data_IF_435771142541
#
_entry.id   IF_435771142541
#
_cell.length_a   1.000
_cell.length_b   1.000
_cell.length_c   1.000
_cell.angle_alpha   90.00
_cell.angle_beta   90.00
_cell.angle_gamma   90.00
#
_symmetry.space_group_name_H-M   'P 1'
#
loop_
_entity.id
_entity.type
_entity.pdbx_description
1 polymer ?
#
# COMPACT_ATOMS: atom_id res chain seq x y z
N UNK A 1 11.76 43.21 -37.32
CA UNK A 1 12.21 42.06 -36.67
C UNK A 1 10.99 40.81 -36.26
N UNK A 2 11.15 40.10 -36.60
CA UNK A 2 9.65 38.77 -36.57
C UNK A 2 9.40 38.74 -34.96
N UNK A 3 8.38 39.07 -35.32
CA UNK A 3 7.39 39.24 -33.74
C UNK A 3 7.83 37.35 -32.94
N UNK A 4 7.96 37.50 -31.67
CA UNK A 4 8.66 36.20 -30.91
C UNK A 4 7.47 35.70 -30.90
N UNK A 5 6.29 34.70 -31.29
CA UNK A 5 5.07 34.55 -31.70
C UNK A 5 4.89 34.15 -29.70
N UNK A 6 3.85 34.65 -29.28
CA UNK A 6 3.92 33.78 -27.42
C UNK A 6 3.82 32.61 -27.26
N UNK A 7 4.82 31.71 -27.65
CA UNK A 7 4.82 30.12 -27.18
C UNK A 7 4.54 29.82 -25.98
N UNK A 8 3.38 29.03 -26.03
CA UNK A 8 2.64 28.52 -24.23
C UNK A 8 4.03 27.98 -23.68
N UNK A 9 4.22 28.18 -22.62
CA UNK A 9 5.03 27.54 -21.35
C UNK A 9 5.64 26.07 -21.33
N UNK A 10 5.91 25.43 -22.23
CA UNK A 10 6.28 24.14 -22.41
C UNK A 10 5.98 23.26 -21.00
N UNK A 11 6.53 23.86 -20.21
CA UNK A 11 6.24 23.14 -19.03
C UNK A 11 4.97 22.86 -18.85
N UNK A 12 3.94 23.73 -18.84
CA UNK A 12 3.02 23.83 -18.53
C UNK A 12 1.59 23.01 -19.26
N UNK A 13 2.39 23.05 -20.68
CA UNK A 13 1.46 22.27 -22.15
C UNK A 13 1.28 21.16 -21.80
N UNK A 14 2.49 20.22 -21.47
CA UNK A 14 2.39 19.09 -21.22
C UNK A 14 1.40 18.41 -19.90
N UNK A 15 1.79 19.17 -19.07
CA UNK A 15 0.69 19.09 -17.69
C UNK A 15 -1.01 19.07 -18.08
N UNK A 16 -1.12 20.47 -18.99
CA UNK A 16 -2.37 20.48 -19.08
C UNK A 16 -3.21 19.77 -20.18
N UNK A 17 -2.26 18.83 -20.93
CA UNK A 17 -2.88 17.86 -21.50
C UNK A 17 -3.21 16.35 -20.91
N UNK A 18 -1.91 16.49 -19.89
CA UNK A 18 -2.44 15.19 -19.14
C UNK A 18 -3.58 15.16 -17.97
N UNK A 19 -3.97 16.41 -17.03
CA UNK A 19 -5.28 16.65 -16.87
C UNK A 19 -6.45 17.26 -17.72
N UNK A 20 -6.42 17.01 -18.67
CA UNK A 20 -7.44 16.97 -19.34
C UNK A 20 -7.87 15.55 -20.02
N UNK A 21 -7.02 14.37 -19.88
CA UNK A 21 -7.43 13.13 -20.08
C UNK A 21 -8.13 12.61 -19.06
N UNK A 22 -7.65 13.17 -17.60
CA UNK A 22 -8.85 12.57 -15.96
C UNK A 22 -9.94 13.62 -16.35
N UNK A 23 -9.93 14.89 -16.81
CA UNK A 23 -11.21 15.68 -16.53
C UNK A 23 -11.97 15.06 -17.84
N UNK A 24 -11.41 14.91 -19.00
CA UNK A 24 -12.60 14.24 -19.74
C UNK A 24 -12.52 12.87 -19.83
N UNK A 25 -11.89 11.82 -19.32
CA UNK A 25 -12.55 10.48 -18.58
C UNK A 25 -12.16 9.78 -20.12
N UNK A 26 -10.66 10.35 -20.84
CA UNK A 26 -10.64 9.78 -22.15
C UNK A 26 -9.57 7.81 -22.00
N UNK A 27 -10.84 7.17 -21.45
CA UNK A 27 -10.14 6.02 -21.60
C UNK A 27 -9.20 5.29 -23.11
N UNK A 28 -7.87 5.27 -22.96
CA UNK A 28 -7.16 4.65 -23.89
C UNK A 28 -5.95 5.91 -24.24
N UNK A 29 -6.37 7.19 -23.93
CA UNK A 29 -5.43 8.32 -23.45
C UNK A 29 -4.30 7.87 -22.44
N UNK A 30 -2.98 8.40 -22.52
CA UNK A 30 -1.90 8.27 -21.27
C UNK A 30 -0.85 9.23 -21.53
N UNK A 31 -1.27 9.66 -19.86
CA UNK A 31 -0.27 10.85 -19.32
C UNK A 31 1.02 10.55 -19.86
N UNK A 32 1.88 11.61 -20.37
CA UNK A 32 3.40 11.39 -21.02
C UNK A 32 4.16 12.12 -19.70
N UNK A 33 4.68 11.77 -18.84
CA UNK A 33 5.58 11.79 -17.85
C UNK A 33 7.16 11.47 -17.97
N UNK A 34 7.56 11.26 -19.04
CA UNK A 34 9.03 11.17 -19.76
C UNK A 34 10.04 11.96 -19.20
N UNK A 35 9.52 13.42 -19.04
CA UNK A 35 10.64 14.68 -18.69
C UNK A 35 10.47 15.16 -17.54
N UNK A 36 9.18 14.45 -16.62
CA UNK A 36 8.58 15.11 -15.05
C UNK A 36 8.85 13.75 -13.84
N UNK A 37 9.81 12.64 -14.38
CA UNK A 37 9.74 11.78 -13.13
C UNK A 37 11.83 11.41 -13.30
N UNK A 38 11.97 11.41 -12.07
CA UNK A 38 13.20 10.50 -11.89
C UNK A 38 13.17 9.20 -12.70
N UNK A 39 14.68 8.82 -12.69
CA UNK A 39 14.76 7.63 -13.60
C UNK A 39 13.94 6.50 -13.09
N UNK A 40 14.35 6.08 -11.38
CA UNK A 40 14.02 5.32 -10.41
C UNK A 40 12.64 5.55 -10.53
N UNK A 41 11.55 6.76 -10.47
CA UNK A 41 10.12 6.85 -10.76
C UNK A 41 9.36 6.35 -12.08
N UNK A 42 10.49 6.60 -12.83
CA UNK A 42 9.70 5.96 -14.26
C UNK A 42 10.36 4.65 -14.46
N UNK A 43 10.77 3.78 -13.60
CA UNK A 43 10.91 2.47 -13.63
C UNK A 43 9.82 1.83 -12.87
N UNK A 44 9.20 2.38 -11.96
CA UNK A 44 7.91 1.92 -11.16
C UNK A 44 6.16 2.70 -12.23
N UNK A 45 6.15 3.22 -13.05
CA UNK A 45 5.54 4.44 -13.72
C UNK A 45 5.73 4.07 -15.12
N UNK A 46 5.84 2.65 -15.39
CA UNK A 46 6.06 1.95 -16.91
C UNK A 46 4.39 2.91 -17.68
N UNK A 47 4.75 2.62 -19.00
CA UNK A 47 3.29 2.97 -19.52
C UNK A 47 1.96 2.26 -19.47
N UNK A 48 2.18 1.12 -19.10
CA UNK A 48 1.18 -0.01 -18.85
C UNK A 48 0.29 0.12 -17.29
N UNK A 49 1.18 0.74 -16.41
CA UNK A 49 1.07 1.43 -15.23
C UNK A 49 0.38 2.71 -15.23
N UNK A 50 0.76 3.60 -15.84
CA UNK A 50 0.21 4.94 -16.21
C UNK A 50 -1.27 4.96 -16.85
N UNK A 51 -1.63 3.65 -17.51
CA UNK A 51 -2.44 3.35 -18.04
C UNK A 51 -3.58 2.91 -17.21
N UNK A 52 -2.90 2.60 -16.03
CA UNK A 52 -3.93 1.52 -15.45
C UNK A 52 -4.43 2.88 -14.53
N UNK A 53 -3.73 3.87 -14.22
CA UNK A 53 -4.20 5.07 -13.50
C UNK A 53 -5.12 5.53 -13.61
N UNK A 54 -4.91 5.80 -15.53
CA UNK A 54 -5.91 6.30 -16.23
C UNK A 54 -7.33 5.68 -15.95
N UNK A 55 -7.19 4.26 -16.19
CA UNK A 55 -8.86 3.68 -16.16
C UNK A 55 -9.21 3.38 -14.84
N UNK A 56 -8.48 3.43 -13.48
CA UNK A 56 -8.93 3.83 -12.36
C UNK A 56 -9.18 4.76 -11.98
N UNK A 57 -8.96 5.93 -12.35
CA UNK A 57 -8.90 6.97 -11.77
C UNK A 57 -10.28 7.62 -12.66
N UNK A 58 -11.01 7.16 -13.99
CA UNK A 58 -12.09 7.29 -14.88
C UNK A 58 -12.82 6.20 -14.38
N UNK A 59 -12.89 5.24 -14.03
CA UNK A 59 -13.61 4.23 -13.58
C UNK A 59 -14.87 4.42 -12.97
N UNK A 60 -16.39 4.38 -13.10
CA UNK A 60 -17.66 4.60 -12.26
C UNK A 60 -17.62 4.32 -11.12
N UNK A 61 -18.49 4.78 -10.29
CA UNK A 61 -18.28 4.40 -8.51
C UNK A 61 -18.65 3.27 -8.80
N UNK A 62 -18.15 2.34 -7.80
CA UNK A 62 -18.62 1.38 -7.61
C UNK A 62 -20.31 1.02 -7.47
N UNK A 63 -20.30 -0.49 -8.17
CA UNK A 63 -21.75 -0.30 -8.12
C UNK A 63 -23.14 0.26 -8.68
N UNK A 64 -22.30 1.31 -9.60
CA UNK A 64 -23.37 2.01 -10.46
C UNK A 64 -23.13 1.66 -11.98
N UNK A 65 -24.26 1.20 -12.65
CA UNK A 65 -24.19 0.97 -14.00
C UNK A 65 -23.57 1.72 -15.18
N UNK A 66 -22.59 1.26 -16.27
CA UNK A 66 -21.68 2.20 -16.91
C UNK A 66 -23.00 2.88 -17.97
N UNK A 67 -23.80 3.64 -18.28
CA UNK A 67 -23.70 4.43 -19.70
C UNK A 67 -22.53 4.04 -20.57
N UNK A 68 -23.23 3.10 -21.33
CA UNK A 68 -22.26 3.11 -22.69
C UNK A 68 -21.91 4.50 -23.67
N UNK A 69 -22.82 4.98 -23.97
CA UNK A 69 -23.37 6.37 -24.42
C UNK A 69 -22.62 7.81 -23.76
N UNK A 70 -21.60 7.48 -22.59
CA UNK A 70 -20.71 8.60 -22.26
C UNK A 70 -19.98 8.98 -23.52
N UNK A 71 -19.27 10.03 -23.72
CA UNK A 71 -17.59 10.49 -24.63
C UNK A 71 -16.72 9.30 -24.18
N UNK A 72 -16.57 8.83 -22.64
CA UNK A 72 -15.57 8.37 -22.22
C UNK A 72 -15.47 7.03 -22.97
N UNK A 73 -16.93 6.77 -23.37
CA UNK A 73 -16.86 5.20 -23.94
C UNK A 73 -16.85 4.93 -25.51
N UNK A 74 -16.77 6.17 -26.22
CA UNK A 74 -17.34 6.37 -27.91
C UNK A 74 -16.45 5.65 -28.56
N UNK A 75 -14.97 5.35 -28.01
CA UNK A 75 -14.33 4.41 -29.30
C UNK A 75 -14.71 2.68 -28.58
N UNK A 76 -14.20 2.02 -29.62
CA UNK A 76 -14.41 0.75 -29.81
C UNK A 76 -12.80 0.54 -28.50
N UNK A 77 -12.08 1.10 -28.67
CA UNK A 77 -11.22 0.48 -27.70
C UNK A 77 -11.28 1.24 -26.18
N UNK A 78 -11.84 2.09 -25.93
CA UNK A 78 -12.34 2.41 -24.91
C UNK A 78 -12.90 1.57 -24.10
N UNK A 79 -14.13 0.79 -24.83
CA UNK A 79 -14.83 -0.46 -23.89
C UNK A 79 -13.85 -1.78 -23.42
N UNK A 80 -12.79 -1.70 -24.78
CA UNK A 80 -11.78 -3.01 -24.15
C UNK A 80 -11.05 -2.55 -23.01
N UNK A 81 -10.63 -0.99 -22.97
CA UNK A 81 -9.80 -0.82 -21.65
C UNK A 81 -11.09 -0.63 -20.23
N UNK A 82 -11.82 0.00 -20.43
CA UNK A 82 -13.17 -0.60 -19.65
C UNK A 82 -13.31 -1.57 -19.12
N UNK A 83 -13.25 -2.67 -20.13
CA UNK A 83 -13.12 -4.14 -19.23
C UNK A 83 -11.87 -4.44 -18.32
N UNK A 84 -10.88 -4.33 -19.15
CA UNK A 84 -9.64 -4.73 -19.08
C UNK A 84 -9.32 -4.11 -17.35
N UNK A 85 -9.51 -2.60 -17.24
CA UNK A 85 -9.36 -2.04 -15.55
C UNK A 85 -11.23 -2.20 -14.87
N UNK A 86 -12.02 -2.96 -15.40
CA UNK A 86 -12.94 -3.60 -14.12
C UNK A 86 -14.04 -2.63 -13.93
N UNK A 87 -14.11 -1.46 -15.21
CA UNK A 87 -15.25 -0.78 -15.45
C UNK A 87 -16.69 -1.68 -15.41
N UNK A 88 -16.49 -2.53 -16.21
CA UNK A 88 -17.48 -3.34 -16.89
C UNK A 88 -16.79 -4.61 -17.05
N UNK A 89 -17.97 -5.69 -16.93
CA UNK A 89 -17.57 -7.42 -17.19
C UNK A 89 -16.97 -7.37 -18.93
N UNK A 90 -16.55 -8.61 -18.85
CA UNK A 90 -15.82 -8.97 -20.31
C UNK A 90 -17.44 -8.89 -21.36
N UNK A 91 -18.34 -9.72 -20.58
CA UNK A 91 -19.31 -10.22 -21.28
C UNK A 91 -20.23 -9.16 -21.16
N UNK A 92 -20.18 -7.75 -20.82
CA UNK A 92 -20.96 -6.68 -20.96
C UNK A 92 -20.04 -5.77 -22.43
N UNK A 93 -18.83 -5.96 -22.35
CA UNK A 93 -18.20 -5.35 -23.15
C UNK A 93 -18.37 -5.96 -24.36
N UNK A 94 -18.45 -7.24 -24.51
CA UNK A 94 -18.63 -7.94 -25.43
C UNK A 94 -19.76 -7.54 -26.13
N UNK A 95 -20.99 -7.91 -25.56
CA UNK A 95 -22.32 -7.44 -25.73
C UNK A 95 -22.55 -6.19 -25.99
N UNK A 96 -21.50 -5.09 -26.15
CA UNK A 96 -21.96 -3.88 -26.24
C UNK A 96 -21.09 -3.20 -27.73
N UNK A 97 -19.78 -4.24 -27.38
CA UNK A 97 -19.21 -3.90 -29.02
C UNK A 97 -19.95 -4.87 -29.97
N UNK A 98 -20.46 -6.11 -29.86
CA UNK A 98 -21.29 -6.69 -31.13
C UNK A 98 -22.83 -6.08 -31.61
N UNK A 99 -23.28 -5.37 -30.43
CA UNK A 99 -24.33 -4.16 -30.67
C UNK A 99 -23.96 -3.09 -31.83
N UNK A 100 -22.55 -2.23 -31.50
CA UNK A 100 -21.66 -1.43 -32.29
C UNK A 100 -21.54 -1.90 -33.51
N UNK A 101 -21.02 -3.15 -33.77
CA UNK A 101 -20.87 -3.86 -34.89
C UNK A 101 -21.84 -4.14 -35.73
N UNK A 102 -23.21 -4.81 -35.34
CA UNK A 102 -24.28 -4.63 -35.99
C UNK A 102 -25.12 -3.19 -36.42
N UNK A 103 -24.83 -1.97 -35.57
CA UNK A 103 -25.07 -0.40 -36.42
C UNK A 103 -23.88 -0.29 -37.25
N UNK A 104 -23.18 -0.50 -37.06
CA UNK A 104 -21.78 -0.13 -38.65
C UNK A 104 -22.01 0.31 -39.35
N UNK A 105 -21.94 1.53 -40.01
CA UNK A 105 -22.26 2.03 -41.51
C UNK A 105 -21.02 1.87 -42.41
N UNK A 106 -19.64 1.86 -42.03
CA UNK A 106 -18.61 1.29 -42.59
C UNK A 106 -17.77 0.29 -42.54
N UNK A 107 -17.14 0.19 -43.46
CA UNK A 107 -16.36 -0.86 -43.51
C UNK A 107 -15.18 -1.07 -42.46
N UNK A 108 -14.73 0.44 -42.51
CA UNK A 108 -13.42 0.85 -41.68
C UNK A 108 -14.04 0.75 -39.88
N UNK A 109 -15.37 1.30 -39.34
CA UNK A 109 -15.71 1.09 -38.38
C UNK A 109 -15.99 -0.31 -37.88
N UNK A 110 -16.37 -1.31 -38.93
CA UNK A 110 -16.54 -2.66 -38.93
C UNK A 110 -15.36 -2.85 -38.21
N UNK A 111 -14.00 -2.99 -39.34
CA UNK A 111 -12.67 -3.25 -39.30
C UNK A 111 -12.23 -2.48 -37.80
N UNK A 112 -12.47 -1.60 -36.85
CA UNK A 112 -11.95 -0.99 -36.14
C UNK A 112 -12.70 -1.77 -34.69
N UNK A 113 -13.90 -2.33 -34.55
CA UNK A 113 -14.80 -3.03 -33.60
C UNK A 113 -14.32 -4.07 -33.58
N UNK A 114 -14.10 -4.89 -35.01
CA UNK A 114 -13.45 -6.36 -34.68
C UNK A 114 -12.44 -6.31 -34.10
N UNK A 115 -11.36 -5.54 -34.69
CA UNK A 115 -10.02 -5.42 -33.97
C UNK A 115 -10.24 -5.25 -32.27
N UNK A 116 -11.24 -4.65 -32.05
CA UNK A 116 -11.06 -4.23 -30.38
C UNK A 116 -11.69 -5.75 -29.78
N UNK A 117 -12.73 -6.23 -30.43
CA UNK A 117 -13.46 -7.71 -30.03
C UNK A 117 -12.18 -8.77 -29.97
N UNK A 118 -11.45 -8.98 -31.29
CA UNK A 118 -10.27 -9.48 -30.59
C UNK A 118 -8.92 -9.49 -29.49
N UNK A 119 -9.10 -7.79 -29.44
CA UNK A 119 -8.41 -7.72 -28.58
C UNK A 119 -8.81 -7.72 -26.85
N UNK A 120 -10.19 -7.66 -27.21
CA UNK A 120 -11.06 -8.10 -25.57
C UNK A 120 -10.67 -9.57 -25.33
N UNK A 121 -10.73 -10.24 -26.28
CA UNK A 121 -11.00 -12.13 -26.17
C UNK A 121 -9.16 -11.95 -25.76
N UNK A 122 -8.34 -11.53 -26.22
CA UNK A 122 -7.14 -11.89 -25.35
C UNK A 122 -6.57 -11.17 -24.26
N UNK A 123 -7.37 -10.31 -23.95
CA UNK A 123 -7.17 -9.46 -22.86
C UNK A 123 -7.74 -10.14 -21.09
N UNK A 124 -8.94 -11.28 -21.52
CA UNK A 124 -9.89 -11.53 -20.36
C UNK A 124 -8.95 -12.19 -19.69
N UNK A 125 -7.97 -12.36 -19.73
CA UNK A 125 -7.23 -12.89 -18.15
C UNK A 125 -6.52 -11.77 -17.47
N UNK A 126 -6.60 -10.72 -17.74
CA UNK A 126 -5.08 -9.95 -17.06
C UNK A 126 -6.74 -8.62 -16.36
N UNK A 127 -7.72 -8.68 -16.19
CA UNK A 127 -8.41 -7.72 -15.67
C UNK A 127 -8.04 -7.21 -14.35
N UNK A 128 -7.79 -5.94 -14.09
CA UNK A 128 -7.75 -5.26 -13.07
C UNK A 128 -8.90 -4.93 -11.72
N UNK A 129 -8.66 -5.65 -10.83
CA UNK A 129 -9.66 -5.36 -9.63
C UNK A 129 -9.99 -3.70 -9.47
N UNK A 130 -11.16 -3.06 -10.02
CA UNK A 130 -11.12 -1.97 -9.59
C UNK A 130 -11.72 -1.45 -8.28
N UNK A 131 -11.23 -2.38 -7.50
CA UNK A 131 -11.25 -2.81 -6.00
C UNK A 131 -10.17 -1.37 -5.42
N UNK A 132 -8.78 -1.68 -5.86
CA UNK A 132 -8.17 -0.77 -5.99
C UNK A 132 -7.94 0.55 -6.37
N UNK A 133 -8.21 1.72 -5.26
CA UNK A 133 -8.01 2.99 -5.17
C UNK A 133 -6.89 3.89 -5.77
N UNK A 134 -6.99 4.30 -6.88
CA UNK A 134 -5.96 5.36 -7.54
C UNK A 134 -4.92 5.78 -6.49
N UNK A 135 -5.39 6.83 -5.42
CA UNK A 135 -4.44 7.10 -4.76
C UNK A 135 -3.86 6.21 -3.83
N UNK A 136 -3.95 5.19 -3.57
CA UNK A 136 -3.37 3.70 -2.66
C UNK A 136 -2.56 3.22 -3.39
N UNK A 137 -3.18 3.16 -4.83
CA UNK A 137 -1.92 2.67 -5.96
C UNK A 137 -0.78 3.31 -6.46
N UNK A 138 -0.89 4.57 -6.69
CA UNK A 138 0.21 5.62 -6.65
C UNK A 138 1.32 5.17 -5.32
N UNK A 139 0.64 5.54 -4.27
CA UNK A 139 1.02 5.36 -2.98
C UNK A 139 2.07 4.18 -3.00
N UNK A 140 1.44 3.06 -3.49
CA UNK A 140 2.37 1.24 -3.11
C UNK A 140 3.13 1.68 -4.25
N UNK A 141 2.90 2.46 -5.38
CA UNK A 141 4.24 2.29 -6.23
C UNK A 141 4.80 3.12 -6.14
N UNK A 142 5.11 4.15 -5.69
CA UNK A 142 5.75 4.53 -4.99
C UNK A 142 6.89 4.68 -3.78
N UNK A 143 6.18 3.74 -2.77
CA UNK A 143 6.81 3.22 -1.58
C UNK A 143 7.87 2.17 -2.34
N UNK A 144 7.90 1.71 -3.36
CA UNK A 144 8.86 0.34 -4.04
C UNK A 144 10.14 1.28 -4.56
N UNK A 145 9.85 2.88 -4.56
CA UNK A 145 11.28 3.56 -4.96
C UNK A 145 12.26 3.10 -3.96
N UNK A 146 12.29 3.56 -2.42
CA UNK A 146 13.17 3.95 -1.94
C UNK A 146 13.56 1.92 -1.55
N UNK A 147 12.45 1.42 -1.00
CA UNK A 147 12.55 -0.03 -0.72
C UNK A 147 13.72 -0.67 -2.10
N UNK A 148 13.44 -0.56 -2.84
CA UNK A 148 13.94 -1.40 -4.47
C UNK A 148 15.50 -0.39 -4.72
N UNK A 149 15.85 0.95 -4.13
CA UNK A 149 16.77 1.39 -4.82
C UNK A 149 18.30 0.55 -4.28
N UNK A 150 18.31 -0.15 -3.91
CA UNK A 150 19.57 -1.19 -3.45
C UNK A 150 19.41 -2.24 -3.66
N UNK A 151 18.12 -2.63 -4.78
CA UNK A 151 18.01 -4.17 -5.61
C UNK A 151 18.49 -3.87 -6.65
N UNK A 152 19.75 -3.67 -7.07
CA UNK A 152 20.66 -3.93 -8.42
C UNK A 152 20.25 -4.77 -9.15
N UNK A 153 19.46 -5.59 -9.20
CA UNK A 153 19.26 -6.46 -10.27
C UNK A 153 18.43 -5.63 -11.74
N UNK A 154 19.75 -5.35 -12.80
CA UNK A 154 18.80 -5.02 -13.96
C UNK A 154 18.36 -6.76 -14.94
N UNK A 155 17.45 -7.41 -14.48
CA UNK A 155 16.86 -7.84 -15.52
C UNK A 155 16.51 -6.93 -17.01
N UNK A 156 17.42 -7.02 -18.20
CA UNK A 156 16.77 -7.34 -19.56
C UNK A 156 15.69 -7.72 -20.02
N UNK A 157 14.40 -7.97 -19.42
CA UNK A 157 13.16 -8.45 -19.52
C UNK A 157 12.95 -8.25 -21.65
N UNK A 158 13.55 -9.68 -22.30
CA UNK A 158 13.39 -9.40 -23.91
C UNK A 158 11.82 -9.90 -23.82
N UNK A 159 11.44 -8.74 -24.76
CA UNK A 159 10.05 -8.95 -25.15
C UNK A 159 9.29 -10.18 -25.25
N UNK A 160 8.35 -10.57 -24.20
CA UNK A 160 8.13 -11.74 -23.90
C UNK A 160 6.91 -11.67 -23.12
N UNK A 161 5.55 -12.22 -23.56
CA UNK A 161 4.21 -12.48 -23.11
C UNK A 161 4.19 -11.04 -21.42
N UNK A 162 3.21 -10.12 -21.53
CA UNK A 162 3.32 -8.95 -20.26
C UNK A 162 2.66 -10.23 -19.22
N UNK A 163 3.29 -10.09 -18.42
CA UNK A 163 3.22 -10.65 -17.03
C UNK A 163 1.59 -10.34 -16.66
N UNK A 164 0.42 -11.14 -16.30
CA UNK A 164 -0.26 -10.65 -15.29
C UNK A 164 -0.18 -9.39 -14.46
N UNK A 165 0.98 -9.91 -14.02
CA UNK A 165 1.52 -8.80 -12.40
C UNK A 165 1.88 -7.65 -12.73
N UNK A 166 1.54 -6.81 -13.79
CA UNK A 166 2.29 -5.54 -13.96
C UNK A 166 1.45 -4.56 -13.07
N UNK A 167 -0.42 -5.32 -12.84
CA UNK A 167 -0.84 -4.37 -11.97
C UNK A 167 -0.94 -4.56 -10.26
N UNK A 168 -0.39 -5.84 -10.11
CA UNK A 168 -0.47 -6.05 -8.20
C UNK A 168 0.84 -5.22 -7.90
N UNK A 169 0.33 -4.46 -7.23
CA UNK A 169 1.45 -3.81 -6.36
C UNK A 169 1.45 -4.02 -5.11
N UNK A 170 2.56 -4.42 -3.78
CA UNK A 170 2.91 -4.37 -2.10
C UNK A 170 3.07 -2.92 -2.09
N UNK A 171 2.10 -2.55 -1.24
CA UNK A 171 3.01 -1.10 -0.16
C UNK A 171 3.76 -1.69 0.68
N UNK A 172 4.53 -0.73 0.74
CA UNK A 172 5.85 -1.09 1.34
C UNK A 172 5.80 0.41 2.49
N UNK A 173 6.01 -0.28 4.06
CA UNK A 173 5.76 0.73 4.65
C UNK A 173 7.15 1.08 5.09
N UNK A 174 7.75 2.59 5.18
CA UNK A 174 8.72 3.29 5.29
C UNK A 174 9.69 2.69 6.67
N UNK A 175 10.67 2.41 6.36
CA UNK A 175 11.34 1.72 7.75
C UNK A 175 11.79 2.99 8.77
N UNK A 176 12.32 4.49 7.72
CA UNK A 176 12.67 5.24 8.67
C UNK A 176 12.01 6.22 8.04
N UNK A 177 11.73 7.66 8.92
CA UNK A 177 11.32 8.87 8.66
C UNK A 177 12.22 9.47 8.20
N UNK A 178 13.11 9.19 6.56
CA UNK A 178 13.58 9.89 5.85
C UNK A 178 13.22 9.39 4.72
N UNK A 179 12.92 8.15 4.47
CA UNK A 179 12.26 7.33 3.83
C UNK A 179 10.84 7.86 3.52
N UNK A 180 10.18 8.04 4.75
CA UNK A 180 8.61 8.44 4.42
C UNK A 180 8.60 9.38 3.88
N UNK A 181 9.80 10.56 4.32
CA UNK A 181 9.10 12.39 3.53
C UNK A 181 10.21 12.34 2.24
N UNK A 182 10.68 10.97 1.87
CA UNK A 182 11.04 10.80 0.28
C UNK A 182 10.19 10.23 -0.44
N UNK A 183 8.86 9.38 -0.15
CA UNK A 183 7.91 8.66 -0.24
C UNK A 183 7.01 9.75 -0.43
N UNK A 184 6.79 10.35 0.24
CA UNK A 184 6.29 11.71 0.64
C UNK A 184 5.76 13.00 -1.15
N UNK A 185 7.73 13.50 -1.32
CA UNK A 185 8.18 13.87 -2.32
C UNK A 185 8.20 13.42 -3.40
N UNK A 186 7.87 11.76 -3.68
CA UNK A 186 7.88 11.54 -5.20
C UNK A 186 6.05 11.23 -5.08
N UNK A 187 5.51 11.49 -4.37
CA UNK A 187 4.02 11.03 -4.60
C UNK A 187 3.79 12.37 -4.89
N UNK A 188 3.81 13.70 -4.42
CA UNK A 188 3.93 14.70 -4.53
C UNK A 188 4.22 15.23 -6.35
N UNK A 189 5.09 14.45 -6.62
CA UNK A 189 5.72 14.59 -8.07
C UNK A 189 4.77 13.74 -9.02
N UNK A 190 4.80 12.69 -8.69
CA UNK A 190 3.68 11.83 -9.53
C UNK A 190 2.38 12.53 -9.47
N UNK A 191 1.59 13.03 -8.59
CA UNK A 191 0.76 13.33 -8.61
C UNK A 191 0.21 14.57 -9.99
N UNK A 192 1.19 15.50 -9.67
CA UNK A 192 1.71 16.94 -10.10
C UNK A 192 1.73 16.37 -11.71
N UNK A 193 2.86 15.49 -11.68
CA UNK A 193 3.43 14.81 -13.24
C UNK A 193 2.09 14.04 -13.78
N UNK A 194 1.12 13.71 -13.19
CA UNK A 194 0.15 12.63 -14.06
C UNK A 194 -1.14 14.05 -14.45
N UNK A 195 -0.62 15.28 -13.40
CA UNK A 195 -1.70 16.10 -13.38
C UNK A 195 -3.11 15.88 -12.78
N UNK A 196 -3.33 14.99 -11.50
CA UNK A 196 -4.43 14.57 -11.35
C UNK A 196 -4.47 15.25 -10.04
N UNK A 197 -3.67 16.21 -9.59
CA UNK A 197 -4.15 17.52 -8.77
C UNK A 197 -3.27 18.45 -9.26
N UNK A 198 -3.26 20.30 -8.91
CA UNK A 198 -2.29 21.06 -8.84
C UNK A 198 -1.04 20.87 -7.42
N UNK A 199 -0.02 21.28 -7.68
CA UNK A 199 0.69 21.22 -6.67
C UNK A 199 0.43 21.93 -5.65
N UNK A 200 -0.44 22.98 -5.30
CA UNK A 200 -1.04 23.99 -4.48
C UNK A 200 -1.85 22.50 -3.59
N UNK A 201 -3.16 22.01 -4.30
CA UNK A 201 -3.86 21.22 -3.93
C UNK A 201 -2.81 20.51 -2.98
N UNK A 202 -2.04 19.09 -3.50
CA UNK A 202 -1.63 18.04 -2.75
C UNK A 202 -0.54 18.54 -1.70
N UNK A 203 0.62 19.56 -1.46
CA UNK A 203 1.01 20.23 -0.98
C UNK A 203 0.14 20.73 0.04
N UNK A 204 -0.76 21.27 0.02
CA UNK A 204 -1.79 21.80 1.43
C UNK A 204 -2.40 20.36 2.14
N UNK A 205 -2.30 19.59 1.54
CA UNK A 205 -3.24 17.90 1.49
C UNK A 205 -2.40 17.51 2.31
N UNK A 206 -1.05 17.31 1.84
CA UNK A 206 0.25 17.12 3.24
C UNK A 206 0.63 17.94 4.24
N UNK A 207 0.47 18.78 3.98
CA UNK A 207 0.78 19.88 5.71
C UNK A 207 -0.60 19.54 6.29
N UNK A 208 -1.69 19.52 5.93
CA UNK A 208 -2.57 19.32 6.58
C UNK A 208 -2.63 17.60 7.55
N UNK A 209 -2.33 16.89 6.67
CA UNK A 209 -2.40 15.59 7.01
C UNK A 209 -1.65 14.91 7.67
N UNK A 210 0.25 15.35 7.14
CA UNK A 210 1.27 14.77 7.56
C UNK A 210 1.97 15.77 8.60
N UNK A 211 2.04 17.05 8.02
CA UNK A 211 3.04 17.88 8.68
C UNK A 211 1.90 18.29 9.95
N UNK A 212 0.78 18.23 9.74
CA UNK A 212 0.47 18.77 11.43
C UNK A 212 0.08 17.85 12.08
N UNK A 213 -0.15 16.45 11.49
CA UNK A 213 0.18 15.11 12.45
C UNK A 213 1.75 15.06 13.62
N UNK A 214 2.96 15.62 12.25
CA UNK A 214 4.31 15.23 13.03
C UNK A 214 4.39 16.70 14.03
N UNK A 215 3.46 18.18 14.08
CA UNK A 215 3.21 19.44 15.23
C UNK A 215 2.65 18.96 16.09
N UNK A 216 1.41 17.90 15.61
CA UNK A 216 1.15 17.51 17.35
C UNK A 216 1.89 16.41 18.05
N UNK A 217 3.19 16.46 17.45
CA UNK A 217 4.22 15.51 18.34
C UNK A 217 3.66 13.95 17.88
N UNK A 218 3.30 13.64 16.96
CA UNK A 218 3.06 12.26 16.73
C UNK A 218 4.47 11.40 16.17
N UNK A 219 4.49 10.47 16.06
CA UNK A 219 6.05 9.91 15.27
C UNK A 219 5.12 9.54 13.91
N UNK A 220 6.08 9.31 12.86
CA UNK A 220 6.27 9.62 11.75
C UNK A 220 5.19 8.65 11.25
N UNK A 221 5.52 7.10 11.60
CA UNK A 221 4.48 6.15 11.69
C UNK A 221 3.36 6.47 11.78
N UNK A 222 2.70 7.03 12.57
CA UNK A 222 1.23 7.50 12.78
C UNK A 222 0.88 8.69 11.50
N UNK A 223 1.53 9.35 11.53
CA UNK A 223 1.45 10.13 9.77
C UNK A 223 1.38 9.51 8.50
N UNK A 224 1.98 8.58 8.39
CA UNK A 224 2.50 7.55 7.46
C UNK A 224 0.72 6.68 7.52
N UNK A 225 0.70 5.97 8.34
CA UNK A 225 -1.08 5.57 8.66
C UNK A 225 -2.02 6.25 8.70
N UNK A 226 -2.20 7.32 9.14
CA UNK A 226 -2.91 8.32 8.84
C UNK A 226 -3.40 9.25 7.36
N UNK A 227 -2.07 9.26 6.52
CA UNK A 227 -2.58 9.19 4.95
C UNK A 227 -2.78 8.20 4.50
N UNK A 228 -2.63 7.62 4.70
CA UNK A 228 -2.93 5.83 3.64
C UNK A 228 -4.96 6.20 4.21
N UNK A 229 -4.96 6.17 5.55
CA UNK A 229 -6.44 6.42 5.87
C UNK A 229 -7.18 7.65 5.21
N UNK A 230 -6.83 8.49 4.99
CA UNK A 230 -7.01 9.52 4.14
C UNK A 230 -7.43 9.50 2.69
N UNK A 231 -6.49 9.25 2.03
CA UNK A 231 -6.28 7.97 0.73
C UNK A 231 -7.62 7.23 0.42
N UNK A 232 -7.91 6.39 1.06
CA UNK A 232 -8.42 5.29 1.63
C UNK A 232 -9.86 6.05 1.34
N UNK A 233 -10.61 7.33 2.32
CA UNK A 233 -11.80 7.81 2.42
C UNK A 233 -11.84 8.51 0.61
N UNK A 234 -11.07 8.97 0.02
CA UNK A 234 -10.98 9.67 -1.18
C UNK A 234 -11.47 8.38 -2.03
N UNK A 235 -10.75 7.70 -2.42
CA UNK A 235 -10.37 6.63 -3.32
C UNK A 235 -11.45 5.82 -3.28
N UNK A 236 -12.43 5.55 -1.77
CA UNK A 236 -13.81 4.90 -1.79
C UNK A 236 -14.71 5.71 -1.84
N UNK A 237 -14.95 6.81 -1.36
CA UNK A 237 -16.24 8.12 -1.65
C UNK A 237 -16.95 7.16 -2.66
N UNK A 238 -18.32 7.14 -1.91
CA UNK A 238 -19.26 6.58 -3.04
C UNK A 238 -19.80 7.80 -3.74
N UNK A 239 -19.69 8.66 -3.29
CA UNK A 239 -20.24 10.09 -3.90
C UNK A 239 -19.05 10.69 -5.28
N UNK A 240 -18.10 10.35 -5.06
CA UNK A 240 -16.88 11.04 -5.52
C UNK A 240 -16.59 12.66 -5.39
N UNK A 241 -17.35 12.74 -4.36
CA UNK A 241 -17.05 14.35 -3.98
C UNK A 241 -15.88 14.39 -3.20
N UNK A 242 -15.36 13.82 -2.76
CA UNK A 242 -14.35 13.72 -1.70
C UNK A 242 -12.61 13.36 -2.44
N UNK A 243 -11.51 14.71 -2.46
CA UNK A 243 -10.38 14.79 -2.98
C UNK A 243 -9.81 15.28 -1.66
N UNK A 244 -8.38 15.71 -2.30
CA UNK A 244 -6.87 15.91 -1.47
C UNK A 244 -8.09 17.39 -0.85
N UNK A 245 -8.26 18.39 -1.52
CA UNK A 245 -8.64 19.85 -1.14
C UNK A 245 -9.66 20.18 -0.16
N UNK A 246 -10.55 18.63 -0.01
CA UNK A 246 -11.91 18.88 0.12
C UNK A 246 -11.81 17.60 1.60
N UNK A 247 -11.02 16.69 1.55
CA UNK A 247 -10.98 15.60 2.67
C UNK A 247 -11.23 15.57 3.97
N UNK A 248 -10.21 16.74 3.94
CA UNK A 248 -9.82 17.41 5.70
C UNK A 248 -10.65 18.18 6.07
N UNK A 249 -11.54 18.78 5.68
CA UNK A 249 -12.36 19.55 6.21
C UNK A 249 -13.52 19.10 6.34
N UNK A 250 -13.40 17.34 6.03
CA UNK A 250 -14.94 17.02 6.30
C UNK A 250 -15.16 17.07 7.53
N UNK A 251 -14.41 16.63 8.43
CA UNK A 251 -14.21 16.12 9.69
C UNK A 251 -13.98 14.78 9.83
N UNK A 252 -14.23 14.30 11.37
CA UNK A 252 -13.66 13.15 11.58
C UNK A 252 -12.18 12.74 11.82
N UNK A 253 -11.16 13.74 11.71
CA UNK A 253 -9.76 13.85 12.33
C UNK A 253 -9.84 13.23 13.58
N UNK A 254 -10.09 13.05 14.15
CA UNK A 254 -9.85 12.17 15.48
C UNK A 254 -9.60 11.05 15.86
N UNK A 255 -11.11 10.47 14.92
CA UNK A 255 -11.40 9.19 14.51
C UNK A 255 -10.34 8.50 13.52
N UNK A 256 -10.16 9.13 12.14
CA UNK A 256 -9.10 8.87 11.69
C UNK A 256 -7.55 8.61 12.47
N UNK A 257 -7.11 9.38 13.10
CA UNK A 257 -6.15 9.58 13.73
C UNK A 257 -5.46 8.52 14.85
N UNK A 258 -7.40 8.28 15.63
CA UNK A 258 -7.00 7.46 16.23
C UNK A 258 -6.88 5.90 15.70
N UNK A 259 -7.50 5.31 14.53
CA UNK A 259 -7.50 4.40 13.46
C UNK A 259 -6.12 4.45 13.23
N UNK A 260 -4.95 5.47 12.58
CA UNK A 260 -3.85 5.91 12.35
C UNK A 260 -2.99 4.91 13.46
N UNK A 261 -3.14 5.48 14.81
CA UNK A 261 -2.26 5.01 16.22
C UNK A 261 -2.60 3.69 16.10
N UNK A 262 -3.67 2.49 15.94
CA UNK A 262 -3.75 1.67 16.09
C UNK A 262 -3.12 0.41 14.62
N UNK A 263 -2.80 1.33 13.76
CA UNK A 263 -2.43 0.68 12.24
C UNK A 263 -1.21 0.93 13.07
N UNK A 264 -0.71 1.77 12.99
CA UNK A 264 1.12 2.07 13.04
C UNK A 264 1.48 1.05 14.28
N UNK A 265 0.85 1.06 15.70
CA UNK A 265 0.47 -0.55 16.03
C UNK A 265 0.98 -1.98 15.81
N UNK A 266 0.18 -1.79 15.07
CA UNK A 266 -0.15 -3.52 14.41
C UNK A 266 1.21 -3.94 13.18
N UNK A 267 1.36 -2.53 12.70
CA UNK A 267 1.95 -2.82 11.18
C UNK A 267 3.82 -2.38 11.65
N UNK A 268 4.03 -1.70 12.20
CA UNK A 268 5.46 -1.32 12.68
C UNK A 268 5.61 -1.56 14.45
N UNK A 269 5.45 -2.71 14.61
CA UNK A 269 5.96 -3.47 16.05
C UNK A 269 6.61 -3.59 15.90
N UNK A 270 8.13 -3.62 16.73
CA UNK A 270 9.31 -3.51 17.00
C UNK A 270 9.96 -4.98 16.90
N UNK A 271 8.84 -5.99 17.17
CA UNK A 271 9.15 -7.54 17.06
C UNK A 271 8.72 -7.96 16.24
N UNK A 272 9.50 -8.23 14.96
CA UNK A 272 8.60 -9.16 13.79
C UNK A 272 8.00 -10.62 13.47
N UNK A 273 6.96 -9.87 14.07
CA UNK A 273 5.77 -11.34 13.46
C UNK A 273 4.83 -10.71 12.54
N UNK A 274 4.25 -11.69 11.57
CA UNK A 274 3.15 -11.29 10.23
C UNK A 274 2.32 -10.94 11.30
N UNK A 275 1.40 -9.91 10.75
CA UNK A 275 -0.19 -9.25 10.87
C UNK A 275 -0.99 -10.53 10.88
N UNK A 276 -1.53 -11.36 11.27
CA UNK A 276 -2.98 -11.97 12.01
C UNK A 276 -3.92 -10.95 11.15
N UNK A 277 -4.33 -11.49 10.24
CA UNK A 277 -5.85 -10.54 9.64
C UNK A 277 -7.29 -10.88 10.05
N UNK A 278 -6.93 -11.24 11.46
CA UNK A 278 -8.15 -11.48 12.53
C UNK A 278 -8.42 -9.73 13.01
N UNK A 279 -9.71 -9.28 13.13
CA UNK A 279 -9.87 -8.04 13.05
C UNK A 279 -9.47 -7.28 14.81
N UNK A 280 -9.49 -6.23 14.93
CA UNK A 280 -8.73 -5.66 15.99
C UNK A 280 -10.02 -6.16 17.20
N UNK A 281 -9.38 -6.72 18.05
CA UNK A 281 -10.08 -7.11 19.40
C UNK A 281 -10.79 -5.66 20.48
N UNK A 282 -11.48 -5.20 20.78
CA UNK A 282 -12.50 -4.38 21.60
C UNK A 282 -11.63 -4.56 22.46
N UNK A 283 -10.93 -3.62 23.49
CA UNK A 283 -11.00 -3.92 25.15
C UNK A 283 -12.01 -4.15 25.44
N UNK A 284 -13.04 -5.68 25.20
CA UNK A 284 -14.12 -5.97 26.23
C UNK A 284 -14.67 -7.13 26.08
N UNK A 285 -14.57 -7.32 25.25
CA UNK A 285 -15.52 -8.97 24.69
C UNK A 285 -14.07 -9.97 25.07
N UNK A 286 -14.26 -10.79 26.29
CA UNK A 286 -13.95 -11.47 26.38
C UNK A 286 -14.88 -12.54 25.93
N UNK A 287 -15.56 -13.20 24.49
CA UNK A 287 -15.92 -14.27 24.05
C UNK A 287 -14.89 -15.34 24.54
N UNK A 288 -15.51 -16.26 25.24
CA UNK A 288 -14.62 -17.78 25.80
C UNK A 288 -14.14 -18.25 24.84
N UNK A 289 -12.84 -18.05 24.97
CA UNK A 289 -12.05 -19.53 24.06
C UNK A 289 -12.58 -21.20 25.47
N UNK A 290 -13.16 -21.52 25.01
CA UNK A 290 -13.41 -22.86 25.48
C UNK A 290 -12.17 -23.25 27.32
N UNK A 291 -12.41 -23.05 27.99
CA UNK A 291 -11.73 -23.46 29.18
C UNK A 291 -10.66 -24.29 29.18
N UNK A 292 -9.07 -24.03 28.43
CA UNK A 292 -7.74 -24.60 28.79
C UNK A 292 -8.63 -25.39 30.23
N UNK A 293 -8.34 -26.25 30.79
CA UNK A 293 -8.16 -26.68 32.18
C UNK A 293 -7.19 -25.63 32.90
N UNK A 294 -7.32 -25.20 34.58
CA UNK A 294 -6.36 -24.69 35.09
C UNK A 294 -5.29 -25.43 35.26
N UNK A 295 -4.73 -25.51 33.87
CA UNK A 295 -3.19 -26.29 34.63
C UNK A 295 -2.54 -24.83 35.42
N UNK A 296 -2.21 -25.65 36.76
CA UNK A 296 -1.01 -25.46 37.79
C UNK A 296 0.24 -25.41 36.69
N UNK A 297 1.14 -24.60 37.54
CA UNK A 297 2.57 -24.76 36.86
C UNK A 297 2.95 -26.03 38.27
N UNK A 298 3.15 -27.04 37.34
CA UNK A 298 3.97 -27.80 37.80
C UNK A 298 5.11 -27.76 38.75
N UNK A 299 6.18 -26.74 38.42
CA UNK A 299 7.68 -26.24 38.86
C UNK A 299 8.80 -27.13 37.99
N UNK A 300 8.42 -28.08 36.56
CA UNK A 300 9.14 -28.26 35.89
C UNK A 300 9.31 -27.61 34.26
N UNK A 301 10.51 -27.74 33.67
CA UNK A 301 10.65 -27.10 32.22
C UNK A 301 11.44 -28.08 31.53
N UNK A 302 11.28 -27.56 30.07
CA UNK A 302 11.76 -27.83 29.04
C UNK A 302 13.44 -27.49 28.96
N UNK A 303 14.22 -28.16 29.86
CA UNK A 303 15.48 -28.14 29.85
C UNK A 303 16.47 -27.85 27.92
N UNK A 304 15.19 -28.59 26.90
CA UNK A 304 15.79 -28.42 25.63
C UNK A 304 15.51 -27.30 24.84
N UNK A 305 14.59 -26.02 25.76
CA UNK A 305 14.28 -24.96 25.31
C UNK A 305 15.47 -24.00 24.91
N UNK A 306 15.61 -23.84 23.76
CA UNK A 306 16.90 -23.00 23.53
C UNK A 306 16.53 -21.31 24.22
N UNK A 307 15.30 -20.97 24.81
CA UNK A 307 14.41 -19.89 24.98
C UNK A 307 14.13 -20.34 26.55
N UNK A 308 14.92 -19.15 27.41
CA UNK A 308 14.66 -18.99 28.86
C UNK A 308 13.23 -18.49 29.19
N UNK A 309 12.93 -18.92 29.82
CA UNK A 309 11.24 -18.20 30.76
C UNK A 309 11.44 -16.91 31.55
N UNK A 310 10.64 -16.25 31.06
CA UNK A 310 10.71 -14.47 31.29
C UNK A 310 10.17 -14.50 32.72
N UNK A 311 8.67 -15.27 32.83
CA UNK A 311 7.88 -15.54 34.31
C UNK A 311 8.99 -16.71 35.10
N UNK A 312 9.72 -17.57 35.27
CA UNK A 312 10.97 -17.56 35.97
C UNK A 312 11.60 -16.80 36.41
N UNK A 313 12.59 -16.05 35.05
CA UNK A 313 13.41 -14.91 35.54
C UNK A 313 13.01 -14.03 36.29
N UNK A 314 11.39 -13.17 36.23
CA UNK A 314 10.74 -12.31 37.01
C UNK A 314 10.45 -13.02 38.91
N UNK A 315 10.58 -14.11 38.78
CA UNK A 315 9.74 -14.93 40.01
C UNK A 315 8.41 -15.03 40.12
N UNK A 316 7.65 -15.19 39.08
CA UNK A 316 6.83 -14.94 39.06
C UNK A 316 6.28 -16.75 38.50
N UNK A 317 4.52 -17.18 38.70
CA UNK A 317 4.37 -18.46 38.10
C UNK A 317 4.33 -18.45 36.46
N UNK A 318 4.48 -19.62 36.20
CA UNK A 318 4.90 -20.10 34.78
C UNK A 318 3.35 -19.80 33.83
N UNK A 319 3.43 -18.97 32.61
CA UNK A 319 2.17 -19.02 31.94
C UNK A 319 1.91 -19.73 31.09
N UNK A 320 2.95 -20.27 30.43
CA UNK A 320 3.05 -21.04 28.90
C UNK A 320 3.51 -22.32 29.47
N UNK A 321 2.67 -23.20 29.87
CA UNK A 321 2.88 -24.48 30.19
C UNK A 321 2.42 -25.35 29.26
N UNK A 322 2.92 -27.01 28.63
CA UNK A 322 2.36 -28.23 28.57
C UNK A 322 1.23 -28.67 29.11
N UNK A 323 0.77 -29.46 28.69
CA UNK A 323 -0.53 -30.17 29.08
C UNK A 323 -0.13 -30.71 30.65
N UNK A 324 1.02 -31.41 30.47
CA UNK A 324 1.45 -31.83 32.16
C UNK A 324 1.64 -30.98 32.92
N UNK A 325 1.35 -29.75 32.83
CA UNK A 325 1.69 -28.46 33.78
C UNK A 325 3.12 -27.86 33.76
N UNK A 326 4.58 -28.22 33.08
CA UNK A 326 5.72 -28.07 32.57
C UNK A 326 5.73 -26.83 32.03
N UNK A 327 6.64 -26.23 32.05
CA UNK A 327 7.02 -24.66 31.42
C UNK A 327 7.43 -25.17 29.80
N UNK A 328 6.71 -24.50 28.71
CA UNK A 328 7.25 -24.74 27.90
C UNK A 328 8.84 -23.86 27.37
N UNK A 329 9.28 -23.37 28.55
CA UNK A 329 10.98 -22.35 28.21
C UNK A 329 11.95 -23.32 29.24
N UNK A 330 13.12 -23.07 28.95
CA UNK A 330 14.06 -23.56 30.09
C UNK A 330 14.08 -22.57 31.29
N UNK A 331 14.03 -23.61 32.52
CA UNK A 331 14.25 -22.07 33.95
C UNK A 331 15.51 -22.12 33.74
N UNK A 332 16.67 -21.07 33.05
CA UNK A 332 17.54 -20.61 32.79
C UNK A 332 17.73 -19.36 32.91
N UNK A 333 18.92 -18.68 33.56
CA UNK A 333 18.63 -17.32 33.52
C UNK A 333 18.55 -16.47 31.85
N UNK A 334 18.02 -15.56 32.11
CA UNK A 334 17.54 -14.56 31.04
C UNK A 334 18.54 -12.87 30.37
N UNK A 335 19.57 -13.36 31.53
CA UNK A 335 20.55 -11.95 31.16
C UNK A 335 21.00 -12.06 29.89
N UNK A 336 20.97 -10.70 29.24
CA UNK A 336 21.69 -10.62 27.96
C UNK A 336 23.67 -10.64 28.34
N UNK A 337 24.28 -11.17 27.12
CA UNK A 337 25.58 -11.08 27.30
C UNK A 337 25.74 -10.67 26.34
N UNK A 338 27.06 -10.18 26.15
CA UNK A 338 27.48 -9.67 25.06
C UNK A 338 28.41 -10.48 24.18
N UNK A 339 29.25 -11.72 24.58
CA UNK A 339 30.02 -12.82 24.44
C UNK A 339 29.71 -14.03 24.14
N UNK A 340 28.26 -14.27 23.88
CA UNK A 340 27.80 -15.11 23.33
C UNK A 340 26.91 -15.17 22.40
N UNK A 341 26.75 -13.99 21.11
CA UNK A 341 26.59 -13.62 19.86
C UNK A 341 24.99 -12.92 20.07
N UNK A 342 24.61 -12.68 18.95
CA UNK A 342 23.36 -11.91 18.94
C UNK A 342 22.20 -12.53 19.38
N UNK A 343 21.47 -12.03 20.59
CA UNK A 343 20.41 -12.65 21.39
C UNK A 343 20.96 -13.16 22.39
N UNK A 344 22.21 -13.41 22.60
CA UNK A 344 23.02 -14.63 23.74
C UNK A 344 22.51 -14.17 25.35
N UNK A 345 22.32 -15.17 25.39
CA UNK A 345 21.53 -15.37 27.41
C UNK A 345 23.09 -15.58 27.95
N UNK A 346 23.25 -15.36 29.67
CA UNK A 346 23.95 -16.25 30.41
C UNK A 346 23.46 -17.74 30.22
N UNK A 347 22.11 -18.09 30.29
CA UNK A 347 21.86 -19.21 30.34
C UNK A 347 22.45 -20.32 31.66
N UNK A 348 22.65 -19.65 33.09
CA UNK A 348 23.09 -20.40 34.00
C UNK A 348 21.67 -21.05 34.63
N UNK A 349 21.89 -21.77 35.53
CA UNK A 349 20.73 -22.76 36.34
C UNK A 349 20.40 -21.88 37.36
N UNK A 350 20.25 -20.35 37.31
CA UNK A 350 19.47 -19.22 38.42
C UNK A 350 18.86 -18.83 37.76
N UNK A 351 17.43 -18.41 38.32
CA UNK A 351 16.81 -16.78 38.03
C UNK A 351 17.62 -15.72 37.74
N UNK A 352 17.03 -14.16 36.90
CA UNK A 352 17.89 -12.84 37.03
C UNK A 352 17.55 -12.78 38.06
N UNK A 353 16.44 -13.15 38.65
CA UNK A 353 15.70 -11.94 39.78
C UNK A 353 16.19 -11.97 41.19
N UNK A 354 17.01 -13.55 41.07
CA UNK A 354 17.81 -13.91 42.30
C UNK A 354 19.41 -13.38 42.00
N UNK A 355 19.88 -12.62 41.28
CA UNK A 355 21.21 -12.35 41.11
C UNK A 355 21.52 -12.81 39.88
N UNK A 356 22.27 -12.74 39.02
CA UNK A 356 22.71 -13.22 38.06
C UNK A 356 24.85 -13.03 38.44
N UNK A 357 25.13 -14.55 38.66
CA UNK A 357 26.71 -14.62 38.72
C UNK A 357 27.39 -14.42 37.52
N UNK A 358 26.86 -13.61 36.36
CA UNK A 358 28.00 -13.30 35.04
C UNK A 358 28.23 -12.39 35.46
N UNK A 359 29.82 -12.03 34.33
CA UNK A 359 30.50 -11.02 34.47
C UNK A 359 29.98 -9.57 34.47
N UNK A 360 29.77 -8.56 35.19
CA UNK A 360 29.17 -7.51 35.17
C UNK A 360 29.55 -6.34 33.98
N UNK A 361 31.43 -6.96 33.61
CA UNK A 361 31.54 -6.30 32.41
C UNK A 361 30.76 -6.61 31.36
N UNK A 362 30.58 -7.76 31.24
CA UNK A 362 29.98 -8.63 29.84
C UNK A 362 28.58 -8.48 29.85
N UNK A 363 27.43 -8.41 31.01
CA UNK A 363 26.22 -7.81 30.86
C UNK A 363 25.81 -6.94 30.09
N UNK A 364 24.77 -6.91 29.12
CA UNK A 364 23.99 -6.16 28.50
C UNK A 364 22.39 -5.90 29.14
N UNK A 365 21.95 -4.85 28.67
CA UNK A 365 20.22 -4.06 29.46
C UNK A 365 19.58 -4.92 28.24
N UNK A 366 20.06 -4.91 26.86
CA UNK A 366 19.25 -5.74 25.67
C UNK A 366 20.17 -6.47 24.61
N UNK A 367 19.89 -6.95 24.05
CA UNK A 367 20.39 -8.09 22.78
C UNK A 367 21.43 -7.57 22.46
N UNK A 368 22.35 -7.78 22.17
CA UNK A 368 23.78 -7.58 21.28
C UNK A 368 23.32 -7.42 19.92
N UNK A 369 23.18 -6.09 19.25
CA UNK A 369 22.83 -5.92 17.93
C UNK A 369 23.49 -6.83 16.54
#
# INVERSE_FOLDING_TARGET
MPAHAATACPLVTELTKNADIFTKKTLGASPTVAYSMTHELAMQFTRPVVDAIVGLACAPVQGVQIDFNDAAYSSANAIVKAAVYGHCSFSEAAAILAERLDGAADELAVGKIRGAMETLKSAGDTAVNSATGTLLFIWSKVSNVPAKRLDFTYKLEAAGKPKASVHSVTLVRPETEAEFYEMSHLFIMTIVALGLATATIVIKFMDDVVFATIRMKEHFRVAHELLLCYMREIDFDPTRNLHMGNVFRRGGQDTLLSEARRNAAVFFRTCGGTPQLDGAKIPGDRITKTPKPDIKPNGKADDSSKKPCADFNAGRPCKKLKPDGSCVFAHRCNQFVADKGPGGYCFGVHARCTGCDYDAGKKLRAPAA
#
